data_IF_269914134902
#
_entry.id   IF_269914134902
#
_cell.length_a   1.000
_cell.length_b   1.000
_cell.length_c   1.000
_cell.angle_alpha   90.00
_cell.angle_beta   90.00
_cell.angle_gamma   90.00
#
_symmetry.space_group_name_H-M   'P 1'
#
loop_
_entity.id
_entity.type
_entity.pdbx_description
1 polymer ?
#
# COMPACT_ATOMS: atom_id res chain seq x y z
N UNK A 1 -19.98 25.42 6.50
CA UNK A 1 -20.45 24.61 5.73
C UNK A 1 -18.94 23.88 4.90
N UNK A 2 -17.75 24.97 5.02
CA UNK A 2 -16.38 24.12 4.44
C UNK A 2 -15.72 23.59 5.13
N UNK A 3 -15.71 22.85 6.14
CA UNK A 3 -15.26 21.77 6.63
C UNK A 3 -15.77 20.36 6.29
N UNK A 4 -17.36 20.20 6.33
CA UNK A 4 -17.95 19.23 5.77
C UNK A 4 -18.01 19.00 4.44
N UNK A 5 -17.53 19.88 3.48
CA UNK A 5 -17.22 20.02 1.78
C UNK A 5 -15.78 19.27 1.89
N UNK A 6 -14.62 19.70 2.41
CA UNK A 6 -13.69 19.36 2.46
C UNK A 6 -13.42 17.88 3.24
N UNK A 7 -14.02 17.46 4.02
CA UNK A 7 -14.22 16.17 4.64
C UNK A 7 -14.30 15.17 3.72
N UNK A 8 -15.44 15.37 3.25
CA UNK A 8 -16.40 14.74 2.13
C UNK A 8 -15.48 14.33 0.65
N UNK A 9 -14.57 15.28 0.40
CA UNK A 9 -13.38 15.20 -0.34
C UNK A 9 -12.44 14.23 -0.41
N UNK A 10 -12.13 14.44 1.08
CA UNK A 10 -10.85 13.82 1.69
C UNK A 10 -11.25 12.10 1.64
N UNK A 11 -12.77 11.89 2.24
CA UNK A 11 -13.17 10.82 2.00
C UNK A 11 -13.05 9.61 1.06
N UNK A 12 -13.48 11.02 -0.23
CA UNK A 12 -13.69 10.49 -1.19
C UNK A 12 -12.14 9.95 -1.98
N UNK A 13 -11.24 10.70 -1.86
CA UNK A 13 -9.75 10.49 -2.20
C UNK A 13 -9.76 9.20 -1.68
N UNK A 14 -9.73 8.66 0.02
CA UNK A 14 -9.16 7.88 0.32
C UNK A 14 -9.67 6.51 0.44
N UNK A 15 -11.32 6.42 0.04
CA UNK A 15 -11.81 5.30 -0.54
C UNK A 15 -11.56 4.87 -1.59
N UNK A 16 -10.80 5.64 -2.81
CA UNK A 16 -10.31 5.09 -3.85
C UNK A 16 -8.70 4.70 -4.05
N UNK A 17 -7.91 5.22 -2.73
CA UNK A 17 -6.62 4.89 -2.75
C UNK A 17 -6.36 3.14 -2.95
N UNK A 18 -7.05 2.13 -2.37
CA UNK A 18 -6.57 0.93 -2.22
C UNK A 18 -6.68 0.30 -3.77
N UNK A 19 -7.88 0.83 -4.18
CA UNK A 19 -8.22 0.13 -5.48
C UNK A 19 -7.57 0.79 -6.81
N UNK A 20 -6.71 1.90 -6.30
CA UNK A 20 -6.28 2.66 -7.66
C UNK A 20 -4.48 2.22 -7.35
N UNK A 21 -4.11 1.46 -6.05
CA UNK A 21 -2.55 1.15 -5.73
C UNK A 21 -2.27 0.02 -5.43
N UNK A 22 -3.42 -0.92 -5.08
CA UNK A 22 -3.59 -2.00 -4.62
C UNK A 22 -3.21 -3.11 -5.68
N UNK A 23 -2.07 -3.93 -5.80
CA UNK A 23 -1.92 -4.67 -6.96
C UNK A 23 -1.57 -6.32 -6.65
N UNK A 24 -2.20 -7.18 -7.53
CA UNK A 24 -1.70 -8.78 -7.11
C UNK A 24 -0.46 -8.74 -7.53
N UNK A 25 0.62 -9.19 -6.53
CA UNK A 25 1.62 -9.71 -7.11
C UNK A 25 2.22 -10.91 -6.41
N UNK A 26 1.04 -12.05 -6.24
CA UNK A 26 1.10 -13.53 -5.52
C UNK A 26 1.82 -14.02 -6.74
N UNK A 27 1.41 -13.73 -7.67
CA UNK A 27 2.75 -14.35 -9.18
C UNK A 27 4.23 -14.50 -8.85
N UNK A 28 4.68 -12.68 -8.59
CA UNK A 28 6.18 -12.52 -8.36
C UNK A 28 6.36 -13.17 -7.41
N UNK A 29 5.50 -12.71 -6.19
CA UNK A 29 5.94 -13.46 -4.92
C UNK A 29 6.51 -15.07 -5.21
N UNK A 30 5.64 -16.06 -5.93
CA UNK A 30 5.95 -17.08 -6.02
C UNK A 30 7.30 -17.70 -6.94
N UNK A 31 7.19 -16.70 -8.10
CA UNK A 31 8.48 -17.11 -8.88
C UNK A 31 9.54 -16.49 -8.14
N UNK A 32 9.99 -15.85 -7.01
CA UNK A 32 10.46 -15.35 -6.21
C UNK A 32 11.09 -16.18 -5.28
N UNK A 33 10.01 -16.72 -4.88
CA UNK A 33 10.02 -18.10 -3.51
C UNK A 33 10.85 -19.23 -4.35
N UNK A 34 10.77 -19.88 -5.77
CA UNK A 34 11.07 -20.51 -6.58
C UNK A 34 12.34 -19.77 -6.99
N UNK A 35 12.71 -18.84 -7.10
CA UNK A 35 14.19 -18.89 -7.61
C UNK A 35 14.98 -18.73 -6.55
N UNK A 36 14.56 -18.81 -5.17
CA UNK A 36 15.25 -18.77 -3.87
C UNK A 36 15.69 -19.83 -3.02
N UNK A 37 14.65 -20.98 -3.91
CA UNK A 37 14.50 -22.41 -3.02
C UNK A 37 13.69 -22.29 -1.88
N UNK A 38 12.35 -21.69 -1.44
CA UNK A 38 12.06 -21.19 0.11
C UNK A 38 11.37 -22.72 0.42
N UNK A 39 11.27 -22.49 0.88
CA UNK A 39 10.24 -23.63 2.25
C UNK A 39 9.85 -23.45 3.22
N UNK A 40 8.86 -23.26 3.54
CA UNK A 40 7.91 -22.96 5.04
C UNK A 40 8.67 -24.19 5.83
N UNK A 41 8.29 -23.79 7.53
CA UNK A 41 8.87 -24.81 8.55
C UNK A 41 8.08 -26.31 8.39
N UNK A 42 7.10 -26.26 7.65
CA UNK A 42 6.70 -27.49 7.70
C UNK A 42 6.96 -28.33 6.06
N UNK A 43 7.93 -27.84 5.25
CA UNK A 43 8.44 -28.48 4.48
C UNK A 43 7.60 -28.00 2.74
N UNK A 44 6.56 -27.16 3.38
CA UNK A 44 5.87 -26.43 2.05
C UNK A 44 6.46 -25.37 1.60
N UNK A 45 6.71 -26.32 0.32
CA UNK A 45 6.69 -24.76 -0.83
C UNK A 45 6.38 -23.48 -1.04
N UNK A 46 7.34 -22.79 -0.61
CA UNK A 46 6.63 -21.32 -0.11
C UNK A 46 6.02 -20.41 -1.14
N UNK A 47 6.42 -20.97 -2.57
CA UNK A 47 5.42 -20.58 -4.07
C UNK A 47 4.51 -20.84 -3.80
N UNK A 48 3.51 -21.97 -3.05
CA UNK A 48 2.41 -22.46 -2.86
C UNK A 48 1.71 -21.40 -1.70
N UNK A 49 2.28 -20.92 -0.74
CA UNK A 49 1.62 -20.11 0.22
C UNK A 49 1.58 -18.41 -0.71
N UNK A 50 2.44 -18.21 -1.26
CA UNK A 50 2.21 -16.69 -1.87
C UNK A 50 1.42 -16.63 -2.54
N UNK A 51 0.50 -17.82 -3.74
CA UNK A 51 -0.06 -17.86 -4.29
C UNK A 51 -1.51 -18.10 -3.72
N UNK A 52 -2.41 -16.86 -3.59
CA UNK A 52 -3.85 -16.64 -2.94
C UNK A 52 -3.31 -15.76 -1.88
N UNK A 53 -2.00 -15.54 -1.59
CA UNK A 53 -1.98 -14.45 0.07
C UNK A 53 -2.04 -13.13 -0.44
N UNK A 54 -2.65 -12.64 -1.96
CA UNK A 54 -3.60 -11.32 -1.98
C UNK A 54 -3.92 -10.28 -0.99
N UNK A 55 -5.25 -11.33 -1.03
CA UNK A 55 -5.72 -10.32 -0.09
C UNK A 55 -5.84 -10.48 1.49
N UNK A 56 -5.27 -11.48 1.68
CA UNK A 56 -4.56 -11.32 3.51
C UNK A 56 -3.52 -10.03 3.58
N UNK A 57 -2.72 -10.49 2.65
CA UNK A 57 -1.15 -9.04 2.72
C UNK A 57 -2.15 -7.98 2.45
N UNK A 58 -2.94 -7.94 1.14
CA UNK A 58 -3.49 -6.22 1.11
C UNK A 58 -4.48 -5.45 2.10
N UNK A 59 -5.03 -6.90 3.16
CA UNK A 59 -6.09 -6.34 4.31
C UNK A 59 -5.31 -6.30 5.75
N UNK A 60 -3.88 -6.79 5.85
CA UNK A 60 -2.64 -6.56 6.61
C UNK A 60 -2.50 -5.36 6.37
N UNK A 61 -1.84 -4.98 5.33
CA UNK A 61 -1.65 -3.57 5.22
C UNK A 61 -1.95 -2.70 5.03
N UNK A 62 -3.46 -2.60 4.38
CA UNK A 62 -4.29 -1.36 4.55
C UNK A 62 -5.31 -1.20 6.00
N UNK A 63 -5.03 -2.77 6.98
CA UNK A 63 -5.63 -1.99 8.11
C UNK A 63 -4.91 -1.16 9.47
N UNK A 64 -2.98 -1.46 8.80
CA UNK A 64 -2.03 -0.77 9.14
C UNK A 64 -1.71 0.71 8.97
N UNK A 65 -2.39 1.02 7.95
CA UNK A 65 -2.24 2.28 7.08
C UNK A 65 -2.90 3.49 7.92
N UNK A 66 -2.25 4.50 8.11
CA UNK A 66 -2.80 5.18 8.85
C UNK A 66 -3.08 6.80 7.65
N UNK A 67 -3.99 7.11 7.66
CA UNK A 67 -4.44 8.14 6.53
C UNK A 67 -4.11 9.41 6.46
N UNK A 68 -3.14 10.18 6.91
CA UNK A 68 -2.76 11.11 7.67
C UNK A 68 -2.76 12.58 6.51
N UNK A 69 -3.71 12.91 6.39
CA UNK A 69 -3.69 14.50 5.74
C UNK A 69 -2.98 15.33 5.93
N UNK A 70 -1.80 15.41 6.98
CA UNK A 70 -1.14 16.59 7.79
C UNK A 70 -0.28 16.65 7.01
N UNK A 71 0.53 15.11 6.31
CA UNK A 71 1.82 15.10 6.27
C UNK A 71 1.72 15.04 4.36
N UNK A 72 0.65 15.47 4.10
CA UNK A 72 0.09 15.37 2.20
C UNK A 72 0.77 16.71 1.62
N UNK A 73 1.80 16.74 0.41
CA UNK A 73 2.16 17.44 0.53
C UNK A 73 1.75 17.95 -1.13
N UNK A 74 0.56 19.07 -1.37
CA UNK A 74 0.72 19.52 -2.68
C UNK A 74 1.39 19.55 -4.14
N UNK A 75 2.42 18.74 -4.07
CA UNK A 75 3.24 19.25 -5.01
C UNK A 75 3.48 18.06 -5.99
N UNK A 76 3.27 18.27 -7.62
CA UNK A 76 3.56 17.42 -8.85
C UNK A 76 4.61 17.06 -9.26
N UNK A 77 4.97 15.79 -8.94
CA UNK A 77 6.20 15.14 -9.29
C UNK A 77 5.69 13.22 -9.83
N UNK A 78 4.17 13.06 -9.58
CA UNK A 78 4.18 11.82 -10.31
C UNK A 78 4.25 10.82 -8.97
N UNK A 79 3.30 9.62 -9.14
CA UNK A 79 3.33 8.52 -7.86
C UNK A 79 3.92 7.08 -8.52
N UNK A 80 4.63 7.01 -9.89
CA UNK A 80 5.63 6.17 -10.32
C UNK A 80 6.54 5.85 -8.86
N UNK A 81 7.30 6.33 -8.88
CA UNK A 81 8.31 6.16 -7.56
C UNK A 81 7.63 5.39 -6.68
N UNK A 82 7.62 6.00 -5.61
CA UNK A 82 6.78 5.44 -4.64
C UNK A 82 5.45 4.14 -4.88
N UNK A 83 5.05 4.14 -5.94
CA UNK A 83 4.10 3.17 -6.52
C UNK A 83 5.36 1.83 -6.73
N UNK A 84 6.33 2.09 -7.31
CA UNK A 84 7.22 0.85 -7.31
C UNK A 84 7.97 0.68 -6.17
N UNK A 85 8.05 1.57 -5.16
CA UNK A 85 8.41 1.20 -3.76
C UNK A 85 7.76 0.31 -2.85
N UNK A 86 6.31 0.35 -3.12
CA UNK A 86 5.41 0.02 -2.31
C UNK A 86 5.37 -1.32 -2.74
N UNK A 87 4.89 -1.67 -4.37
CA UNK A 87 4.99 -3.10 -4.55
C UNK A 87 5.97 -3.87 -4.22
N UNK A 88 7.18 -3.14 -4.21
CA UNK A 88 8.63 -3.99 -4.25
C UNK A 88 8.40 -4.21 -2.10
N UNK A 89 7.96 -3.24 -1.36
CA UNK A 89 7.68 -3.89 -0.14
C UNK A 89 6.79 -5.20 -0.16
N UNK A 90 5.78 -4.26 -0.70
CA UNK A 90 4.23 -5.19 -0.40
C UNK A 90 5.13 -7.20 -0.90
N UNK A 91 6.19 -7.35 -1.94
CA UNK A 91 6.89 -8.42 -2.49
C UNK A 91 7.42 -9.21 -1.51
N UNK A 92 8.54 -8.21 -1.11
CA UNK A 92 9.55 -8.72 0.31
C UNK A 92 8.67 -9.31 1.26
N UNK A 93 7.49 -8.28 1.91
CA UNK A 93 6.38 -9.23 2.57
C UNK A 93 5.99 -10.39 2.53
N UNK A 94 5.55 -10.43 1.50
CA UNK A 94 4.97 -11.80 0.44
C UNK A 94 5.68 -13.04 0.58
N UNK A 95 6.69 -12.71 0.32
CA UNK A 95 7.65 -14.02 0.10
C UNK A 95 8.53 -14.08 1.66
N UNK A 96 8.48 -13.05 2.22
CA UNK A 96 8.51 -13.63 3.83
C UNK A 96 7.71 -14.02 4.77
N UNK A 97 6.52 -13.82 4.67
CA UNK A 97 5.21 -14.43 5.12
C UNK A 97 5.27 -15.93 4.95
N UNK A 98 5.42 -15.75 3.48
CA UNK A 98 5.30 -17.65 2.72
C UNK A 98 6.73 -18.46 3.20
N UNK A 99 7.66 -17.59 3.34
CA UNK A 99 8.54 -18.39 4.15
C UNK A 99 8.92 -18.72 5.72
N UNK A 100 8.32 -17.97 6.06
CA UNK A 100 8.13 -18.27 7.66
C UNK A 100 6.70 -19.36 7.96
N UNK A 101 5.98 -19.81 6.92
CA UNK A 101 4.85 -20.55 7.21
C UNK A 101 3.55 -19.43 7.58
N UNK A 102 3.23 -18.27 7.16
CA UNK A 102 2.33 -17.68 7.46
C UNK A 102 2.78 -16.73 9.16
N UNK A 103 4.09 -17.33 9.53
CA UNK A 103 3.88 -17.18 11.15
C UNK A 103 4.40 -15.21 11.26
N UNK A 104 3.90 -14.27 12.08
CA UNK A 104 5.01 -13.25 12.08
C UNK A 104 5.78 -13.12 12.86
N UNK A 105 6.87 -13.57 12.21
CA UNK A 105 8.55 -13.83 12.96
C UNK A 105 8.65 -12.14 13.11
N UNK A 106 10.05 -12.13 14.06
CA UNK A 106 10.58 -10.36 13.80
C UNK A 106 10.70 -10.15 12.23
N UNK A 107 11.79 -10.89 11.71
CA UNK A 107 11.38 -10.42 10.04
C UNK A 107 10.35 -10.24 9.38
N UNK A 108 9.60 -11.05 9.57
CA UNK A 108 7.80 -10.73 8.66
C UNK A 108 7.61 -9.04 9.22
N UNK A 109 7.50 -9.11 10.74
CA UNK A 109 7.16 -7.71 11.44
C UNK A 109 8.04 -6.47 10.95
N UNK A 110 9.48 -6.57 10.75
CA UNK A 110 10.45 -5.68 9.91
C UNK A 110 9.92 -5.68 8.33
N UNK A 111 9.77 -6.48 7.59
CA UNK A 111 9.13 -6.47 6.37
C UNK A 111 7.83 -5.55 5.96
N UNK A 112 6.94 -5.82 7.21
CA UNK A 112 5.83 -5.20 7.42
C UNK A 112 5.39 -3.83 7.81
N UNK A 113 6.84 -3.68 8.97
CA UNK A 113 6.59 -2.30 8.72
C UNK A 113 7.34 -0.97 7.75
N UNK A 114 8.28 -1.61 6.77
CA UNK A 114 8.73 -1.31 5.53
C UNK A 114 7.77 -1.04 4.53
N UNK A 115 7.03 -2.23 4.29
CA UNK A 115 5.77 -1.95 3.21
C UNK A 115 4.74 -0.91 3.75
N UNK A 116 4.29 -1.27 4.89
CA UNK A 116 3.50 0.27 5.79
C UNK A 116 3.82 1.17 5.35
N UNK A 117 5.65 1.74 5.67
CA UNK A 117 5.94 3.14 5.45
C UNK A 117 6.11 2.94 4.27
N UNK A 118 6.48 2.31 2.96
CA UNK A 118 6.01 2.49 1.95
C UNK A 118 5.00 2.87 1.34
N UNK A 119 3.54 2.09 1.88
CA UNK A 119 2.28 2.37 1.51
C UNK A 119 2.16 3.93 1.96
N UNK A 120 2.25 4.57 3.04
CA UNK A 120 2.19 5.96 3.50
C UNK A 120 2.72 7.19 2.70
N UNK A 121 3.84 6.94 2.08
CA UNK A 121 4.59 7.63 1.52
C UNK A 121 3.90 7.68 0.12
N UNK A 122 3.59 6.54 -0.48
CA UNK A 122 2.61 6.43 -1.69
C UNK A 122 1.17 7.27 -1.64
N UNK A 123 0.78 7.23 -0.17
CA UNK A 123 -0.63 7.88 0.39
C UNK A 123 -0.41 9.28 -0.02
N UNK A 124 0.74 9.63 0.59
CA UNK A 124 0.68 11.30 1.11
C UNK A 124 1.22 11.79 -0.31
N UNK A 125 1.81 10.53 -1.51
CA UNK A 125 1.84 11.03 -3.03
C UNK A 125 0.89 11.28 -3.84
N UNK A 126 0.23 10.28 -3.45
CA UNK A 126 -1.31 10.14 -4.22
C UNK A 126 -2.27 11.04 -3.85
N UNK A 127 -2.51 11.06 -2.51
CA UNK A 127 -3.33 12.24 -2.35
C UNK A 127 -3.41 13.30 -2.33
N UNK A 128 -2.22 14.18 -2.24
CA UNK A 128 -1.71 14.99 -3.04
C UNK A 128 -1.71 15.41 -4.38
N UNK A 129 -1.62 14.54 -5.56
CA UNK A 129 -2.11 14.86 -6.75
C UNK A 129 -2.94 14.55 -7.09
N UNK A 130 -4.17 13.84 -6.59
CA UNK A 130 -5.76 13.65 -6.46
C UNK A 130 -6.37 15.17 -6.22
N UNK A 131 -5.75 15.49 -4.86
CA UNK A 131 -6.47 17.03 -4.48
C UNK A 131 -5.97 18.10 -5.57
N UNK A 132 -4.79 17.68 -6.34
CA UNK A 132 -4.40 18.97 -7.01
C UNK A 132 -4.88 18.63 -8.56
N UNK A 133 -5.41 17.63 -9.02
CA UNK A 133 -6.38 17.51 -9.98
C UNK A 133 -7.48 17.04 -10.06
N UNK A 134 -7.88 17.03 -9.08
CA UNK A 134 -9.55 17.08 -9.01
C UNK A 134 -10.15 18.09 -8.30
N UNK A 135 -11.08 18.53 -9.12
CA UNK A 135 -11.67 19.79 -9.22
C UNK A 135 -12.25 20.07 -8.15
N UNK A 136 -12.80 18.91 -7.23
CA UNK A 136 -13.48 19.17 -5.63
C UNK A 136 -13.01 19.87 -4.95
N UNK A 137 -11.44 19.43 -4.80
CA UNK A 137 -10.53 20.40 -3.58
C UNK A 137 -10.08 21.70 -4.11
N UNK A 138 -10.09 22.00 -5.39
CA UNK A 138 -9.93 22.73 -5.89
C UNK A 138 -11.14 24.04 -5.37
N UNK A 139 -12.39 23.78 -5.91
CA UNK A 139 -13.62 24.19 -5.23
C UNK A 139 -13.41 24.56 -3.67
N UNK A 140 -13.68 23.97 -3.28
CA UNK A 140 -13.70 23.66 -1.85
C UNK A 140 -12.60 24.77 -1.29
N UNK A 141 -11.33 24.82 -2.13
CA UNK A 141 -10.59 25.79 -1.55
C UNK A 141 -10.68 27.41 -1.97
N UNK A 142 -11.66 27.45 -3.76
CA UNK A 142 -11.69 28.73 -4.51
C UNK A 142 -12.95 29.25 -3.52
N UNK A 143 -13.62 28.43 -2.84
CA UNK A 143 -15.14 28.72 -2.44
C UNK A 143 -14.81 29.88 -0.60
N UNK A 144 -13.30 29.86 -0.30
CA UNK A 144 -13.24 29.94 0.69
C UNK A 144 -12.03 31.74 0.62
N UNK A 145 -11.83 32.12 -0.58
CA UNK A 145 -10.90 32.97 -0.65
C UNK A 145 -11.78 34.25 -0.93
#
# INVERSE_FOLDING_TARGET
>A
MTYALQDAARHHIASRFRAATDRDISGLAADECLRRGLFAPDGTPAARLCLGSHSAVSDLLFRRLHFGWEEVVYVYDGTRGEQAKYLKAKLDLTVALADSGDELTPEVEQRLAQAVAALEQLWQSWAGYQATTTDDLARALDEAG
#
